data_IF_683578924830
#
_entry.id   IF_683578924830
#
_cell.length_a   1.000
_cell.length_b   1.000
_cell.length_c   1.000
_cell.angle_alpha   90.00
_cell.angle_beta   90.00
_cell.angle_gamma   90.00
#
_symmetry.space_group_name_H-M   'P 1'
#
loop_
_entity.id
_entity.type
_entity.pdbx_description
1 polymer ?
#
# COMPACT_ATOMS: atom_id res chain seq x y z
N UNK A 1 -10.04 16.90 -7.38
CA UNK A 1 -9.43 15.78 -7.59
C UNK A 1 -9.07 15.23 -6.50
N UNK A 2 -9.55 14.12 -5.90
CA UNK A 2 -8.83 14.13 -4.56
C UNK A 2 -7.70 12.62 -4.75
N UNK A 3 -6.77 12.52 -3.93
CA UNK A 3 -5.97 11.49 -3.81
C UNK A 3 -5.74 10.75 -2.17
N UNK A 4 -6.46 9.66 -2.46
CA UNK A 4 -6.76 8.46 -1.32
C UNK A 4 -5.55 7.55 -0.93
N UNK A 5 -6.02 7.17 -0.25
CA UNK A 5 -4.57 5.77 0.36
C UNK A 5 -5.67 4.72 0.62
N UNK A 6 -4.68 3.46 0.17
CA UNK A 6 -5.38 2.16 1.04
C UNK A 6 -4.44 1.20 1.03
N UNK A 7 -4.36 0.50 2.10
CA UNK A 7 -3.94 -0.86 2.76
C UNK A 7 -4.46 -1.44 3.42
N UNK A 8 -4.17 -2.80 3.88
CA UNK A 8 -4.73 -4.16 4.22
C UNK A 8 -4.53 -3.37 5.56
N UNK A 9 -3.82 -2.50 6.61
CA UNK A 9 -3.46 -2.44 8.20
C UNK A 9 -3.16 -1.33 7.94
N UNK A 10 -3.59 0.04 9.51
CA UNK A 10 -2.59 0.98 10.03
C UNK A 10 -2.53 0.39 11.23
N UNK A 11 -0.90 -0.11 11.65
CA UNK A 11 -1.07 -0.12 12.94
C UNK A 11 0.34 0.53 13.46
N UNK A 12 0.94 0.71 14.84
CA UNK A 12 1.80 1.75 15.24
C UNK A 12 3.43 0.60 14.75
N UNK A 13 4.11 1.51 14.63
CA UNK A 13 5.29 0.84 14.31
C UNK A 13 5.32 0.00 13.10
N UNK A 14 4.59 -0.39 12.35
CA UNK A 14 4.58 -0.86 10.78
C UNK A 14 5.28 0.35 10.07
N UNK A 15 5.87 -0.05 9.23
CA UNK A 15 6.85 1.03 7.79
C UNK A 15 6.12 1.19 6.69
N UNK A 16 5.21 0.43 6.89
CA UNK A 16 3.73 1.41 5.71
C UNK A 16 2.97 1.85 5.77
N UNK A 17 2.28 1.50 6.93
CA UNK A 17 1.65 2.33 7.85
C UNK A 17 1.77 3.74 8.01
N UNK A 18 3.47 4.08 8.39
CA UNK A 18 4.45 4.62 8.48
C UNK A 18 4.54 6.07 7.30
N UNK A 19 4.72 5.18 6.56
CA UNK A 19 4.71 5.87 4.98
C UNK A 19 3.75 6.46 4.43
N UNK A 20 2.07 5.49 4.73
CA UNK A 20 1.37 5.80 4.29
C UNK A 20 0.83 7.59 5.20
N UNK A 21 0.77 7.46 6.43
CA UNK A 21 0.79 8.90 7.12
C UNK A 21 1.71 9.87 6.52
N UNK A 22 2.84 10.02 5.95
CA UNK A 22 3.76 10.96 5.28
C UNK A 22 3.38 11.47 4.43
N UNK A 23 2.90 10.02 3.29
CA UNK A 23 2.34 10.44 1.71
C UNK A 23 1.00 11.72 2.43
N UNK A 24 0.03 10.87 3.11
CA UNK A 24 -1.12 11.78 3.94
C UNK A 24 -0.81 12.90 3.71
N UNK A 25 0.09 13.10 4.91
CA UNK A 25 0.33 15.23 5.12
C UNK A 25 1.43 15.82 4.15
N UNK A 26 2.27 15.04 3.22
CA UNK A 26 2.68 15.84 1.62
C UNK A 26 1.37 16.26 1.09
N UNK A 27 0.63 15.14 0.70
CA UNK A 27 -0.39 15.50 -0.19
C UNK A 27 -1.38 16.74 0.75
N UNK A 28 -1.44 16.81 1.55
CA UNK A 28 -2.36 17.60 2.60
C UNK A 28 -2.12 19.16 2.32
N UNK A 29 -0.28 19.33 2.48
CA UNK A 29 0.80 20.11 2.59
C UNK A 29 0.97 20.69 0.80
N UNK A 30 0.03 20.01 -0.44
CA UNK A 30 0.61 20.56 -1.66
C UNK A 30 -1.22 20.89 -1.82
N UNK A 31 -2.10 20.88 -0.77
CA UNK A 31 -3.58 21.41 -0.60
C UNK A 31 -4.78 20.22 -1.36
N UNK A 32 -3.88 18.86 -1.19
CA UNK A 32 -4.74 17.77 -2.07
C UNK A 32 -5.97 17.33 -0.50
N UNK A 33 -7.02 16.88 -1.00
CA UNK A 33 -7.80 16.43 -0.51
C UNK A 33 -6.92 14.78 -0.11
N UNK A 34 -6.82 14.43 1.19
CA UNK A 34 -6.15 12.84 1.33
C UNK A 34 -6.49 12.25 2.38
N UNK A 35 -7.14 10.87 2.43
CA UNK A 35 -7.74 10.39 3.27
C UNK A 35 -7.10 8.96 3.01
N UNK A 36 -6.57 7.70 4.22
CA UNK A 36 -6.36 6.89 4.36
C UNK A 36 -7.57 5.65 4.30
N UNK A 37 -7.80 4.92 4.28
CA UNK A 37 -8.83 3.75 4.09
C UNK A 37 -8.24 1.96 4.33
N UNK A 38 -8.72 1.57 5.20
CA UNK A 38 -8.23 0.34 5.64
C UNK A 38 -9.02 -0.50 5.89
N UNK A 39 -8.62 -1.95 5.81
CA UNK A 39 -9.46 -2.97 6.65
C UNK A 39 -9.30 -3.11 7.99
N UNK A 40 -8.37 -2.83 8.92
CA UNK A 40 -7.73 -2.73 9.57
C UNK A 40 -7.20 -1.87 10.43
N UNK A 41 -7.82 -1.04 11.72
CA UNK A 41 -7.26 -0.02 12.43
C UNK A 41 -6.36 -0.32 13.87
N UNK A 42 -5.43 -0.69 13.91
CA UNK A 42 -4.96 -0.51 15.30
C UNK A 42 -5.88 -0.04 16.46
N UNK A 43 -6.05 0.25 17.77
CA UNK A 43 -6.44 0.96 18.67
C UNK A 43 -5.87 2.59 19.18
N UNK A 44 -4.49 1.66 18.38
CA UNK A 44 -4.01 3.80 18.87
C UNK A 44 -3.66 4.32 17.66
N UNK A 45 -4.04 3.77 16.94
CA UNK A 45 -4.19 4.40 15.13
C UNK A 45 -5.94 5.02 15.27
N UNK A 46 -6.42 4.70 16.24
CA UNK A 46 -7.69 5.14 15.66
C UNK A 46 -8.21 6.70 15.85
N UNK A 47 -8.96 7.16 14.22
CA UNK A 47 -9.34 8.37 13.76
C UNK A 47 -8.06 8.59 12.70
N UNK A 48 -6.84 7.94 12.49
CA UNK A 48 -5.81 8.36 11.88
C UNK A 48 -5.82 8.02 10.30
N UNK A 49 -7.74 6.82 10.41
CA UNK A 49 -7.64 6.02 8.76
C UNK A 49 -9.39 5.72 8.93
N UNK A 50 -10.07 6.01 8.09
CA UNK A 50 -11.52 5.33 7.60
C UNK A 50 -11.49 4.02 7.47
N UNK A 51 -12.53 3.44 7.26
CA UNK A 51 -12.87 2.44 7.34
C UNK A 51 -12.72 1.95 5.54
N UNK A 52 -12.53 0.69 5.17
CA UNK A 52 -12.59 0.39 3.51
C UNK A 52 -13.70 0.45 2.90
N UNK A 53 -14.39 0.58 3.19
CA UNK A 53 -15.88 0.55 2.76
C UNK A 53 -16.67 1.40 2.68
N UNK A 54 -16.19 2.65 3.22
CA UNK A 54 -16.27 4.06 2.96
C UNK A 54 -16.09 4.88 2.24
N UNK A 55 -15.05 4.39 1.20
CA UNK A 55 -14.34 4.65 0.38
C UNK A 55 -15.41 4.98 -1.22
N UNK A 56 -16.31 3.83 -0.95
CA UNK A 56 -17.29 4.07 -1.75
C UNK A 56 -18.17 5.13 -2.11
N UNK A 57 -18.32 6.18 -0.84
CA UNK A 57 -18.73 7.30 -1.30
C UNK A 57 -17.76 8.58 -1.53
N UNK A 58 -16.67 8.37 -2.20
CA UNK A 58 -15.61 9.03 -2.84
C UNK A 58 -15.01 8.66 -3.87
N UNK A 59 -14.86 7.99 -4.18
CA UNK A 59 -14.75 6.86 -5.01
C UNK A 59 -15.39 7.34 -6.66
N UNK A 60 -14.16 8.18 -7.68
CA UNK A 60 -14.37 8.66 -8.77
C UNK A 60 -13.20 8.97 -9.75
N UNK A 61 -13.56 8.61 -10.73
CA UNK A 61 -12.86 8.69 -12.07
C UNK A 61 -11.79 9.40 -11.94
N UNK A 62 -12.47 10.81 -11.20
CA UNK A 62 -11.71 12.26 -11.22
C UNK A 62 -10.39 12.00 -10.14
N UNK A 63 -10.76 11.24 -9.25
CA UNK A 63 -9.69 11.11 -8.18
C UNK A 63 -8.62 10.26 -8.57
N UNK A 64 -7.21 10.16 -7.93
CA UNK A 64 -6.21 9.06 -7.73
C UNK A 64 -6.64 8.34 -6.61
N UNK A 65 -5.96 6.85 -7.17
CA UNK A 65 -6.14 5.86 -5.07
C UNK A 65 -4.28 5.42 -5.56
N UNK A 66 -3.79 5.58 -4.11
CA UNK A 66 -2.81 5.17 -3.92
C UNK A 66 -2.87 3.66 -3.59
N UNK A 67 -2.59 2.38 -3.88
CA UNK A 67 -3.01 1.33 -3.29
C UNK A 67 -1.49 1.11 -2.88
N UNK A 68 -1.39 0.38 -1.40
CA UNK A 68 -0.44 -0.18 -0.94
C UNK A 68 -0.79 -1.38 -1.14
N UNK A 69 0.46 -2.56 -1.63
CA UNK A 69 0.56 -3.92 -1.92
C UNK A 69 1.84 -4.27 -1.43
N UNK A 70 1.41 -5.08 -0.31
CA UNK A 70 2.44 -6.28 -0.16
C UNK A 70 2.20 -7.44 0.93
N UNK A 71 0.91 -7.73 0.53
CA UNK A 71 0.57 -9.11 0.61
C UNK A 71 -1.31 -9.21 -0.25
N UNK A 72 -1.54 -10.93 -0.17
CA UNK A 72 -3.04 -10.97 -0.61
C UNK A 72 -3.82 -10.13 0.54
N UNK A 73 -5.26 -9.40 -0.06
CA UNK A 73 -5.60 -8.93 1.30
C UNK A 73 -7.32 -8.99 1.10
N UNK A 74 -8.11 -8.47 1.39
CA UNK A 74 -9.98 -8.09 0.97
C UNK A 74 -9.46 -6.74 0.29
N UNK A 75 -8.48 -5.91 1.00
CA UNK A 75 -8.27 -4.60 0.17
C UNK A 75 -8.09 -4.37 -1.36
N UNK A 76 -7.07 -5.57 -1.96
CA UNK A 76 -6.59 -5.71 -3.27
C UNK A 76 -7.93 -5.85 -4.36
N UNK A 77 -8.80 -7.30 -3.01
CA UNK A 77 -9.95 -7.35 -4.34
C UNK A 77 -11.29 -6.24 -4.18
N UNK A 78 -11.15 -5.73 -2.95
CA UNK A 78 -11.79 -3.79 -3.29
C UNK A 78 -11.55 -3.17 -4.29
N UNK A 79 -10.04 -3.07 -4.30
CA UNK A 79 -9.34 -1.83 -4.97
C UNK A 79 -9.96 -1.80 -6.73
N UNK A 80 -9.61 -3.37 -6.88
CA UNK A 80 -9.89 -3.74 -8.65
C UNK A 80 -11.40 -3.52 -9.01
N UNK A 81 -12.17 -3.60 -8.01
CA UNK A 81 -13.08 -3.35 -8.94
C UNK A 81 -13.79 -1.87 -8.27
N UNK A 82 -13.06 -0.51 -8.23
CA UNK A 82 -13.40 0.71 -8.11
C UNK A 82 -12.77 1.38 -9.40
N UNK A 83 -13.52 2.44 -9.61
CA UNK A 83 -13.71 3.34 -11.13
C UNK A 83 -12.23 4.13 -10.93
N UNK A 84 -11.80 4.61 -10.00
CA UNK A 84 -10.75 5.31 -9.77
C UNK A 84 -9.17 5.02 -10.13
N UNK A 85 -8.48 5.98 -11.46
CA UNK A 85 -7.22 5.29 -11.64
C UNK A 85 -6.33 5.25 -10.33
N UNK A 86 -5.81 4.03 -10.30
CA UNK A 86 -4.54 3.18 -9.31
C UNK A 86 -3.60 3.42 -9.57
N UNK A 87 -2.74 3.86 -8.83
CA UNK A 87 -1.03 4.17 -8.95
C UNK A 87 -0.73 2.93 -7.22
N UNK A 88 -0.38 2.46 -7.89
CA UNK A 88 0.27 0.80 -6.68
C UNK A 88 1.60 0.79 -6.49
N UNK A 89 1.85 1.15 -4.70
CA UNK A 89 3.13 1.52 -4.38
C UNK A 89 3.33 -0.02 -3.88
N UNK A 90 4.28 -0.55 -3.92
CA UNK A 90 4.25 -2.04 -3.98
C UNK A 90 6.04 -2.11 -2.84
N UNK A 91 5.59 -2.86 -1.84
CA UNK A 91 5.90 -3.39 -0.83
C UNK A 91 6.69 -4.45 -0.29
N UNK A 92 6.85 -5.23 -1.40
CA UNK A 92 7.53 -6.72 -1.81
C UNK A 92 6.37 -7.66 -0.80
N UNK A 93 6.36 -8.95 -1.69
CA UNK A 93 5.62 -10.12 -1.20
C UNK A 93 6.64 -10.88 -0.70
N UNK A 94 6.35 -10.99 0.98
CA UNK A 94 7.43 -11.88 1.13
C UNK A 94 8.03 -13.59 0.70
N UNK A 95 9.00 -13.97 0.00
CA UNK A 95 8.64 -15.41 -0.45
C UNK A 95 7.97 -16.39 0.64
N UNK A 96 6.97 -17.01 0.20
CA UNK A 96 5.84 -18.05 0.89
C UNK A 96 6.91 -19.26 2.02
N UNK A 97 8.08 -19.32 0.97
CA UNK A 97 8.82 -21.00 1.47
C UNK A 97 9.38 -20.10 3.11
N UNK A 98 9.67 -18.81 3.41
CA UNK A 98 9.84 -18.52 5.04
C UNK A 98 9.06 -18.80 5.48
N UNK A 99 7.64 -19.31 5.20
CA UNK A 99 6.53 -19.07 6.39
C UNK A 99 6.26 -20.60 6.67
N UNK A 100 6.66 -21.36 5.69
CA UNK A 100 6.30 -22.75 5.84
C UNK A 100 6.39 -23.60 7.07
N UNK A 101 7.21 -23.25 7.76
CA UNK A 101 7.69 -23.93 9.24
C UNK A 101 7.17 -22.89 10.47
N UNK A 102 6.95 -21.82 10.30
CA UNK A 102 7.00 -20.83 11.83
C UNK A 102 4.90 -20.46 11.30
N UNK A 103 4.65 -19.57 10.49
CA UNK A 103 3.46 -19.04 9.90
C UNK A 103 2.62 -20.15 8.95
N UNK A 104 1.98 -21.01 8.80
CA UNK A 104 1.77 -21.51 7.44
C UNK A 104 0.48 -21.37 6.51
N UNK A 105 -0.44 -20.25 7.53
CA UNK A 105 -1.53 -19.36 6.93
C UNK A 105 -1.36 -18.04 6.17
N UNK A 106 0.08 -17.51 6.44
CA UNK A 106 0.92 -16.56 5.44
C UNK A 106 1.52 -17.23 4.31
N UNK A 107 1.52 -18.11 4.27
CA UNK A 107 1.98 -19.13 2.74
C UNK A 107 0.86 -18.76 1.73
N UNK A 108 -0.32 -19.32 2.17
CA UNK A 108 -1.69 -18.93 1.15
C UNK A 108 -1.90 -17.63 0.93
N UNK A 109 -1.53 -16.50 1.85
CA UNK A 109 -1.80 -15.04 1.57
C UNK A 109 -0.66 -14.30 0.54
N UNK A 110 0.42 -15.33 0.63
CA UNK A 110 1.42 -14.76 -0.54
C UNK A 110 1.79 -15.42 -1.41
N UNK A 111 0.94 -16.53 -2.05
CA UNK A 111 0.50 -17.25 -3.51
C UNK A 111 -0.49 -16.49 -3.83
N UNK A 112 -1.49 -15.64 -2.69
CA UNK A 112 -2.91 -15.52 -3.36
C UNK A 112 -2.26 -13.97 -3.62
N UNK A 113 -1.69 -12.94 -2.98
CA UNK A 113 -1.34 -11.66 -3.25
C UNK A 113 -0.49 -11.63 -4.56
N UNK A 114 0.54 -12.53 -4.45
CA UNK A 114 1.08 -12.96 -6.12
C UNK A 114 0.13 -12.70 -7.41
N UNK A 115 -0.45 -13.80 -7.45
CA UNK A 115 -1.92 -13.96 -8.18
C UNK A 115 -2.48 -12.49 -8.62
N UNK A 116 -2.79 -11.71 -6.92
CA UNK A 116 -3.59 -10.39 -7.22
C UNK A 116 -2.53 -9.48 -7.77
N UNK A 117 -1.17 -9.47 -7.73
CA UNK A 117 -0.60 -8.45 -8.21
C UNK A 117 -0.85 -8.65 -9.74
N UNK A 118 -0.60 -9.61 -10.36
CA UNK A 118 -0.87 -10.30 -11.63
C UNK A 118 -2.22 -9.80 -12.27
N UNK A 119 -2.90 -9.62 -12.01
CA UNK A 119 -4.52 -8.94 -11.72
C UNK A 119 -4.76 -7.51 -11.50
N UNK A 120 -3.69 -6.91 -11.53
CA UNK A 120 -4.05 -5.44 -11.34
C UNK A 120 -2.78 -4.52 -12.37
N UNK A 121 -2.24 -5.61 -13.23
CA UNK A 121 -1.09 -4.86 -14.48
C UNK A 121 -1.89 -4.42 -15.42
N UNK A 122 -3.43 -5.15 -15.76
CA UNK A 122 -4.20 -3.94 -16.68
C UNK A 122 -4.70 -2.72 -15.99
N UNK A 123 -4.87 -2.18 -14.81
CA UNK A 123 -5.49 -1.71 -14.18
C UNK A 123 -4.45 -0.82 -13.33
N UNK A 124 -3.64 -0.64 -13.63
CA UNK A 124 -2.62 0.32 -12.74
C UNK A 124 -2.21 1.15 -13.51
N UNK A 125 -1.79 2.42 -13.81
CA UNK A 125 -1.35 3.64 -14.41
C UNK A 125 0.05 3.50 -14.46
N UNK A 126 0.90 3.45 -12.60
CA UNK A 126 1.93 3.60 -12.65
C UNK A 126 2.37 2.54 -11.37
N UNK A 127 2.90 1.96 -11.40
CA UNK A 127 3.91 1.19 -10.17
C UNK A 127 4.78 1.38 -9.82
N UNK A 128 4.91 1.53 -8.44
CA UNK A 128 5.94 1.88 -7.52
C UNK A 128 6.31 1.39 -6.82
N UNK A 129 7.60 0.63 -6.92
CA UNK A 129 8.70 -0.37 -6.00
C UNK A 129 9.36 0.99 -4.72
N UNK A 130 9.37 0.07 -3.55
CA UNK A 130 10.05 0.82 -2.82
C UNK A 130 11.53 0.46 -2.86
N UNK A 131 12.14 0.09 -3.46
CA UNK A 131 13.33 -0.53 -3.86
C UNK A 131 13.55 -0.32 -5.48
N UNK A 132 14.84 -0.25 -6.15
CA UNK A 132 15.10 -1.10 -7.46
C UNK A 132 14.94 -2.33 -7.94
N UNK A 133 14.88 -3.27 -6.49
CA UNK A 133 14.75 -4.87 -6.65
C UNK A 133 12.93 -5.00 -6.47
N UNK A 134 12.42 -4.31 -5.80
CA UNK A 134 11.08 -4.20 -5.93
C UNK A 134 10.62 -3.71 -7.43
N UNK A 135 11.04 -2.56 -7.71
CA UNK A 135 11.01 -2.02 -9.22
C UNK A 135 11.43 -3.30 -10.63
N UNK A 136 12.23 -3.83 -10.28
CA UNK A 136 12.54 -4.66 -11.41
C UNK A 136 11.50 -6.43 -10.93
N UNK A 137 10.86 -6.80 -9.79
CA UNK A 137 9.82 -7.74 -9.64
C UNK A 137 8.46 -7.11 -10.20
N UNK A 138 8.46 -5.76 -10.18
CA UNK A 138 6.80 -5.19 -11.09
C UNK A 138 7.37 -5.50 -12.36
N UNK A 139 8.47 -4.65 -13.02
CA UNK A 139 8.32 -5.09 -14.78
C UNK A 139 8.22 -6.76 -15.32
N UNK A 140 9.17 -7.16 -14.42
CA UNK A 140 8.91 -9.15 -14.17
C UNK A 140 7.75 -9.25 -14.56
N UNK A 141 6.57 -9.09 -13.67
CA UNK A 141 5.34 -9.03 -13.62
C UNK A 141 4.18 -8.43 -14.68
N UNK A 142 5.09 -7.84 -15.50
CA UNK A 142 4.38 -6.72 -16.41
C UNK A 142 3.88 -5.64 -16.41
N UNK A 143 4.29 -4.74 -15.62
CA UNK A 143 3.89 -3.35 -14.98
C UNK A 143 4.78 -2.60 -16.04
N UNK A 144 4.31 -1.58 -16.86
CA UNK A 144 4.38 -0.28 -17.24
C UNK A 144 3.64 0.93 -17.28
N UNK A 145 4.29 1.79 -16.97
CA UNK A 145 5.52 2.41 -16.44
C UNK A 145 5.45 1.97 -15.27
N UNK A 146 6.64 2.21 -14.68
CA UNK A 146 7.24 1.42 -13.20
C UNK A 146 8.14 2.55 -12.77
N UNK A 147 8.41 2.57 -11.64
CA UNK A 147 9.65 3.47 -10.95
C UNK A 147 9.80 3.04 -9.55
N UNK A 148 10.62 3.89 -9.29
CA UNK A 148 11.06 4.23 -7.31
C UNK A 148 10.17 5.47 -6.38
N UNK A 149 9.65 4.41 -5.23
CA UNK A 149 9.18 5.37 -4.26
C UNK A 149 10.02 4.83 -3.14
N UNK A 150 10.87 5.02 -2.92
CA UNK A 150 12.22 4.70 -1.12
C UNK A 150 11.21 4.78 0.10
N UNK A 151 10.96 4.23 0.82
CA UNK A 151 10.27 4.51 2.38
C UNK A 151 11.38 5.75 3.17
N UNK A 152 10.15 6.74 3.10
CA UNK A 152 9.97 8.02 3.63
C UNK A 152 10.42 7.54 5.37
N UNK A 153 11.83 7.65 5.60
CA UNK A 153 12.30 7.26 7.00
C UNK A 153 12.09 8.44 7.90
N UNK A 154 12.17 8.25 8.85
CA UNK A 154 12.21 9.55 9.91
C UNK A 154 13.79 9.56 10.33
N UNK A 155 14.72 10.75 10.16
CA UNK A 155 15.57 10.80 10.52
C UNK A 155 15.82 11.29 12.22
N UNK A 156 14.94 11.59 12.79
CA UNK A 156 14.68 12.41 14.06
C UNK A 156 14.70 10.53 14.80
N UNK A 157 13.97 10.12 14.38
CA UNK A 157 13.87 8.36 15.01
C UNK A 157 15.18 7.51 14.94
N UNK A 158 15.74 8.02 13.99
CA UNK A 158 17.27 7.04 13.83
C UNK A 158 18.26 7.21 14.91
N UNK A 159 18.19 8.62 15.56
CA UNK A 159 19.05 9.15 16.91
C UNK A 159 18.77 8.75 18.41
N UNK A 160 18.74 7.29 18.14
CA UNK A 160 18.66 6.89 19.54
C UNK A 160 20.42 6.84 19.89
N UNK A 161 20.73 7.65 20.67
CA UNK A 161 22.03 7.82 21.90
C UNK A 161 21.93 6.22 21.99
N UNK A 162 23.30 5.31 21.63
CA UNK A 162 23.97 4.30 22.41
C UNK A 162 23.15 4.50 23.93
N UNK A 163 22.66 3.61 24.30
CA UNK A 163 22.89 2.97 25.69
C UNK A 163 23.82 2.66 26.28
#
# INVERSE_FOLDING_TARGET
MQIHQMLATLSTGDAIGNEALRIQEALRNEGFDSDIFVETVHPDMAGKARKLWDYQEVSSPDNLLLLHFSIGAGVSAFAHHLVDPILLIYHNITPARWFVKFRPHLVGLCYHGRRELEAFVPRVRLALGDSEFNRAELEAVGFNPTGVLPLMLDPGRLDIAPS
#
